data_IF_276530373074
#
_entry.id   IF_276530373074
#
_cell.length_a   1.000
_cell.length_b   1.000
_cell.length_c   1.000
_cell.angle_alpha   90.00
_cell.angle_beta   90.00
_cell.angle_gamma   90.00
#
_symmetry.space_group_name_H-M   'P 1'
#
loop_
_entity.id
_entity.type
_entity.pdbx_description
1 polymer ?
#
# COMPACT_ATOMS: atom_id res chain seq x y z
N UNK A 1 -18.05 -23.82 4.70
CA UNK A 1 -17.50 -22.81 5.72
C UNK A 1 -17.19 -21.65 4.76
N UNK A 2 -17.73 -20.45 4.90
CA UNK A 2 -17.87 -19.43 4.01
C UNK A 2 -16.45 -18.96 4.37
N UNK A 3 -15.37 -17.87 3.48
CA UNK A 3 -14.02 -17.49 4.39
C UNK A 3 -14.82 -16.38 4.73
N UNK A 4 -14.81 -16.10 6.08
CA UNK A 4 -14.74 -14.67 6.74
C UNK A 4 -13.90 -13.81 5.49
N UNK A 5 -14.52 -12.74 5.25
CA UNK A 5 -13.59 -11.80 4.64
C UNK A 5 -12.76 -10.93 6.14
N UNK A 6 -10.98 -11.35 5.68
CA UNK A 6 -10.57 -10.63 6.59
C UNK A 6 -11.02 -9.02 6.66
N UNK A 7 -11.04 -8.45 7.50
CA UNK A 7 -11.45 -6.67 7.49
C UNK A 7 -9.56 -6.56 6.61
N UNK A 8 -9.80 -5.82 5.46
CA UNK A 8 -8.54 -5.32 5.38
C UNK A 8 -8.53 -4.39 6.20
N UNK A 9 -7.25 -4.69 7.48
CA UNK A 9 -7.01 -3.63 8.47
C UNK A 9 -6.56 -2.70 7.51
N UNK A 10 -6.74 -1.13 8.09
CA UNK A 10 -7.01 0.06 7.33
C UNK A 10 -5.64 -0.17 6.56
N UNK A 11 -5.36 0.05 5.77
CA UNK A 11 -3.94 0.28 5.14
C UNK A 11 -3.63 1.28 4.35
N UNK A 12 -2.14 1.75 5.14
CA UNK A 12 -2.10 3.48 4.50
C UNK A 12 -2.12 3.55 3.55
N UNK A 13 -2.63 4.91 2.90
CA UNK A 13 -2.88 5.08 1.78
C UNK A 13 -1.16 5.00 0.76
N UNK A 14 -1.44 4.78 -0.35
CA UNK A 14 -0.29 4.50 -0.78
C UNK A 14 0.30 6.21 -1.44
N UNK A 15 -0.35 6.73 -0.95
CA UNK A 15 0.84 8.15 -1.45
C UNK A 15 1.64 7.99 -0.18
N UNK A 16 1.02 8.00 1.20
CA UNK A 16 1.80 8.06 2.12
C UNK A 16 2.85 7.02 2.41
N UNK A 17 3.08 5.78 1.71
CA UNK A 17 3.84 5.26 1.65
C UNK A 17 4.78 5.37 1.20
N UNK A 18 4.01 5.92 -0.17
CA UNK A 18 5.26 6.45 -1.60
C UNK A 18 6.46 7.83 -0.99
N UNK A 19 5.49 8.64 0.02
CA UNK A 19 6.50 9.80 0.51
C UNK A 19 7.17 9.32 1.10
N UNK A 20 7.32 7.94 2.43
CA UNK A 20 8.32 7.14 2.81
C UNK A 20 9.46 6.99 2.34
N UNK A 21 8.85 6.09 1.14
CA UNK A 21 10.12 5.74 -0.14
C UNK A 21 10.75 6.36 -0.21
N UNK A 22 10.40 7.47 -0.99
CA UNK A 22 11.13 8.66 -1.17
C UNK A 22 11.93 9.54 -0.33
N UNK A 23 11.49 9.72 0.86
CA UNK A 23 12.86 9.89 2.05
C UNK A 23 13.70 9.34 2.68
N UNK A 24 13.53 7.98 2.54
CA UNK A 24 14.00 6.86 2.67
C UNK A 24 15.53 6.89 1.48
N UNK A 25 14.76 6.98 -0.02
CA UNK A 25 15.82 7.10 -0.95
C UNK A 25 17.05 8.01 -0.62
N UNK A 26 15.92 9.22 -0.71
CA UNK A 26 17.21 10.64 -0.19
C UNK A 26 18.22 10.49 0.89
N UNK A 27 17.89 9.22 1.78
CA UNK A 27 18.42 9.06 2.84
C UNK A 27 19.57 8.24 2.61
N UNK A 28 19.47 7.50 1.16
CA UNK A 28 20.63 6.35 1.23
C UNK A 28 19.96 5.14 0.98
N UNK A 29 19.33 4.90 1.91
CA UNK A 29 18.49 3.74 1.91
C UNK A 29 17.81 2.77 0.89
N UNK A 30 18.20 2.67 -0.16
CA UNK A 30 17.73 2.33 -1.36
C UNK A 30 18.09 1.21 -1.39
N UNK A 31 17.01 -0.34 -1.74
CA UNK A 31 17.60 -2.15 -1.37
C UNK A 31 18.05 -2.22 0.24
N UNK A 32 17.60 -0.87 1.05
CA UNK A 32 17.25 -1.58 2.73
C UNK A 32 16.30 -2.67 3.00
N UNK A 33 16.28 -3.04 4.02
CA UNK A 33 14.98 -4.02 4.74
C UNK A 33 13.74 -3.35 4.75
N UNK A 34 14.16 -2.20 5.52
CA UNK A 34 13.23 -1.16 5.59
C UNK A 34 12.31 -0.74 3.92
N UNK A 35 13.08 -0.29 3.29
CA UNK A 35 12.98 -0.41 1.32
C UNK A 35 12.09 -1.27 0.90
N UNK A 36 12.34 -2.33 1.34
CA UNK A 36 11.90 -3.30 0.57
C UNK A 36 10.24 -3.79 1.67
N UNK A 37 10.40 -3.67 2.70
CA UNK A 37 9.33 -3.70 3.32
C UNK A 37 8.40 -2.96 3.16
N UNK A 38 8.25 -1.34 2.80
CA UNK A 38 7.63 -0.70 2.38
C UNK A 38 6.99 -0.74 1.00
N UNK A 39 7.54 -1.82 0.05
CA UNK A 39 7.46 -2.03 -1.28
C UNK A 39 6.09 -2.83 -1.05
N UNK A 40 6.35 -4.13 -0.10
CA UNK A 40 5.28 -4.75 0.13
C UNK A 40 4.31 -4.15 0.40
N UNK A 41 4.09 -3.40 1.81
CA UNK A 41 3.19 -1.90 1.63
C UNK A 41 2.26 -1.45 1.05
N UNK A 42 3.03 -1.14 0.03
CA UNK A 42 2.69 -0.37 -1.06
C UNK A 42 2.09 -0.76 -2.15
N UNK A 43 2.52 -2.45 -2.54
CA UNK A 43 1.67 -2.74 -3.16
C UNK A 43 0.50 -3.61 -2.56
N UNK A 44 0.38 -3.91 -1.52
CA UNK A 44 -0.81 -4.04 -0.89
C UNK A 44 -2.05 -2.53 -0.67
N UNK A 45 -1.64 -1.44 -0.67
CA UNK A 45 -2.14 -0.25 -0.50
C UNK A 45 -2.80 -0.26 -1.84
N UNK A 46 -2.28 -0.24 -3.00
CA UNK A 46 -2.37 -0.13 -4.82
C UNK A 46 -3.77 -0.97 -5.16
N UNK A 47 -3.41 -2.23 -4.10
CA UNK A 47 -4.50 -3.40 -4.64
C UNK A 47 -5.82 -2.78 -3.79
N UNK A 48 -5.58 -2.51 -2.89
CA UNK A 48 -7.21 -1.87 -1.54
C UNK A 48 -7.75 -0.71 -2.66
N UNK A 49 -6.83 0.47 -3.04
CA UNK A 49 -7.02 1.41 -3.74
C UNK A 49 -8.14 0.95 -4.90
N UNK A 50 -6.84 0.38 -5.78
CA UNK A 50 -8.12 -0.36 -7.31
C UNK A 50 -9.59 -1.01 -7.08
N UNK A 51 -9.07 -1.99 -6.25
CA UNK A 51 -10.81 -2.43 -5.68
C UNK A 51 -12.03 -1.42 -5.06
N UNK A 52 -10.83 -0.78 -4.63
CA UNK A 52 -12.24 0.75 -3.98
C UNK A 52 -12.74 1.44 -5.93
N UNK A 53 -11.65 2.12 -6.61
CA UNK A 53 -12.09 2.62 -7.08
C UNK A 53 -12.78 1.56 -8.55
N UNK A 54 -12.48 0.15 -8.88
CA UNK A 54 -13.36 -0.47 -9.38
C UNK A 54 -14.95 -0.64 -8.95
N UNK A 55 -15.09 -0.28 -7.36
CA UNK A 55 -16.17 -0.62 -6.96
C UNK A 55 -17.16 0.50 -7.23
N UNK A 56 -16.58 1.87 -7.45
CA UNK A 56 -17.08 3.07 -7.19
C UNK A 56 -17.82 3.22 -8.83
N UNK A 57 -19.10 2.82 -8.71
CA UNK A 57 -20.01 3.11 -10.11
C UNK A 57 -19.74 4.61 -10.96
N UNK A 58 -19.47 4.99 -11.83
CA UNK A 58 -20.02 6.21 -12.46
C UNK A 58 -20.70 6.94 -12.54
N UNK A 59 -20.65 7.55 -11.45
CA UNK A 59 -22.08 8.58 -11.27
C UNK A 59 -22.57 9.68 -12.62
#
# INVERSE_FOLDING_TARGET
MSPTPLPYGSVRPASVINEEIRALIEGGGLGSGAYLDLLVEWAAAMRVEATRDDLSPAA
#
